data_IF_103968591341
#
_entry.id   IF_103968591341
#
_cell.length_a   1.000
_cell.length_b   1.000
_cell.length_c   1.000
_cell.angle_alpha   90.00
_cell.angle_beta   90.00
_cell.angle_gamma   90.00
#
_symmetry.space_group_name_H-M   'P 1'
#
loop_
_entity.id
_entity.type
_entity.pdbx_description
1 polymer ?
#
# COMPACT_ATOMS: atom_id res chain seq x y z
N UNK A 1 -4.63 6.60 -21.63
CA UNK A 1 -3.92 8.04 -21.34
C UNK A 1 -4.37 8.53 -20.31
N UNK A 2 -3.07 8.85 -19.30
CA UNK A 2 -3.64 9.85 -18.02
C UNK A 2 -4.63 10.87 -17.76
N UNK A 3 -5.67 10.93 -17.35
CA UNK A 3 -6.53 12.76 -17.34
C UNK A 3 -6.05 13.31 -16.56
N UNK A 4 -4.79 14.00 -16.78
CA UNK A 4 -4.35 15.15 -16.13
C UNK A 4 -3.68 14.40 -14.82
N UNK A 5 -3.34 14.84 -13.91
CA UNK A 5 -2.67 14.79 -12.38
C UNK A 5 -3.47 13.53 -11.46
N UNK A 6 -2.57 12.75 -11.50
CA UNK A 6 -3.01 11.50 -10.32
C UNK A 6 -3.56 12.01 -8.94
N UNK A 7 -4.76 11.39 -8.76
CA UNK A 7 -5.45 11.97 -7.69
C UNK A 7 -5.97 10.61 -7.01
N UNK A 8 -5.85 10.55 -5.67
CA UNK A 8 -6.63 9.41 -4.77
C UNK A 8 -7.73 8.92 -5.24
N UNK A 9 -8.57 10.48 -4.98
CA UNK A 9 -9.83 10.29 -4.83
C UNK A 9 -10.57 9.65 -6.21
N UNK A 10 -9.66 9.53 -7.30
CA UNK A 10 -10.68 9.24 -8.50
C UNK A 10 -10.54 7.71 -8.41
N UNK A 11 -9.86 7.17 -7.37
CA UNK A 11 -10.05 5.42 -7.38
C UNK A 11 -11.37 4.93 -6.73
N UNK A 12 -12.20 4.49 -7.65
CA UNK A 12 -13.44 3.65 -6.96
C UNK A 12 -13.04 2.06 -6.82
N UNK A 13 -13.48 1.97 -5.88
CA UNK A 13 -12.83 0.45 -5.04
C UNK A 13 -14.08 -0.03 -4.08
N UNK A 14 -14.76 -1.05 -4.73
CA UNK A 14 -15.76 -1.98 -4.23
C UNK A 14 -15.91 -3.19 -4.00
N UNK A 15 -16.49 -3.93 -3.13
CA UNK A 15 -16.21 -5.11 -2.11
C UNK A 15 -17.02 -6.24 -3.14
N UNK A 16 -16.14 -7.01 -3.95
CA UNK A 16 -17.02 -7.93 -4.74
C UNK A 16 -17.73 -9.40 -4.09
N UNK A 17 -16.24 -9.84 -3.30
CA UNK A 17 -16.87 -11.09 -2.34
C UNK A 17 -16.07 -11.40 -1.60
N UNK A 18 -16.42 -12.07 -0.08
CA UNK A 18 -14.98 -11.87 0.38
C UNK A 18 -15.68 -13.84 0.94
N UNK A 19 -14.04 -14.46 1.30
CA UNK A 19 -14.26 -15.64 1.84
C UNK A 19 -13.47 -16.74 2.72
N UNK A 20 -13.43 -17.05 3.47
CA UNK A 20 -12.46 -18.29 4.12
C UNK A 20 -11.61 -18.53 3.81
N UNK A 21 -10.16 -18.31 3.76
CA UNK A 21 -9.00 -18.86 2.86
C UNK A 21 -8.10 -18.79 3.99
N UNK A 22 -7.12 -19.51 3.19
CA UNK A 22 -5.71 -19.86 3.95
C UNK A 22 -4.49 -19.65 2.58
N UNK A 23 -3.40 -18.86 3.44
CA UNK A 23 -2.32 -18.44 2.33
C UNK A 23 -1.02 -18.34 3.02
N UNK A 24 0.56 -18.12 2.47
CA UNK A 24 1.36 -18.26 2.87
C UNK A 24 1.57 -16.42 2.90
N UNK A 25 2.38 -15.97 4.22
CA UNK A 25 2.78 -14.44 3.96
C UNK A 25 4.59 -14.89 3.86
N UNK A 26 5.24 -14.69 2.54
CA UNK A 26 6.48 -14.87 2.48
C UNK A 26 6.89 -16.49 3.51
N UNK A 27 7.59 -17.11 3.30
CA UNK A 27 8.47 -18.02 4.26
C UNK A 27 7.51 -18.40 5.43
N UNK A 28 6.83 -17.87 5.63
CA UNK A 28 5.64 -17.81 7.54
C UNK A 28 5.06 -19.02 6.48
N UNK A 29 4.33 -20.20 8.19
CA UNK A 29 3.62 -20.86 8.21
C UNK A 29 2.10 -20.40 7.12
N UNK A 30 1.39 -21.60 6.93
CA UNK A 30 0.41 -21.34 6.15
C UNK A 30 -0.83 -20.18 7.36
N UNK A 31 -0.88 -19.40 6.98
CA UNK A 31 -1.71 -18.48 7.42
C UNK A 31 -3.48 -19.24 7.07
N UNK A 32 -4.31 -18.70 7.95
CA UNK A 32 -5.70 -18.47 8.24
C UNK A 32 -6.66 -17.34 8.36
N UNK A 33 -7.45 -17.03 7.80
CA UNK A 33 -8.34 -15.88 8.02
C UNK A 33 -9.46 -15.42 6.67
N UNK A 34 -9.29 -14.41 6.42
CA UNK A 34 -10.56 -13.99 5.61
C UNK A 34 -9.86 -12.88 4.26
N UNK A 35 -9.68 -13.30 3.14
CA UNK A 35 -9.61 -13.08 1.80
C UNK A 35 -11.15 -12.07 1.16
N UNK A 36 -10.74 -11.14 1.21
CA UNK A 36 -11.88 -10.09 0.46
C UNK A 36 -11.05 -9.52 -0.87
N UNK A 37 -12.16 -10.22 -1.71
CA UNK A 37 -11.88 -9.51 -3.33
C UNK A 37 -12.42 -8.11 -3.68
N UNK A 38 -11.94 -7.18 -4.33
CA UNK A 38 -12.14 -5.71 -4.61
C UNK A 38 -12.10 -5.67 -6.17
N UNK A 39 -13.44 -5.38 -6.73
CA UNK A 39 -13.03 -4.61 -7.92
C UNK A 39 -12.52 -3.02 -7.99
N UNK A 40 -11.70 -2.24 -8.52
CA UNK A 40 -11.25 -1.22 -8.63
C UNK A 40 -11.04 -0.89 -10.03
N UNK A 41 -11.45 0.59 -9.79
CA UNK A 41 -11.26 1.63 -11.25
C UNK A 41 -10.99 2.84 -11.07
N UNK A 42 -10.00 2.54 -11.53
CA UNK A 42 -8.90 4.04 -11.48
C UNK A 42 -8.97 5.18 -12.36
N UNK A 43 -9.73 6.34 -12.13
CA UNK A 43 -10.65 7.02 -12.65
C UNK A 43 -8.97 7.58 -13.22
N UNK A 44 -8.36 8.09 -12.70
CA UNK A 44 -7.23 8.72 -12.81
C UNK A 44 -6.39 8.11 -14.37
N UNK A 45 -6.99 7.01 -15.36
CA UNK A 45 -6.93 6.21 -16.62
C UNK A 45 -7.76 6.41 -16.90
N UNK A 46 -8.25 6.68 -18.48
CA UNK A 46 -8.85 6.38 -19.08
C UNK A 46 -10.16 5.50 -19.54
N UNK A 47 -8.91 4.28 -19.93
CA UNK A 47 -8.97 2.93 -20.94
C UNK A 47 -7.66 1.98 -19.86
N UNK A 48 -8.42 0.85 -19.95
CA UNK A 48 -7.53 -0.41 -18.81
C UNK A 48 -6.77 0.44 -17.99
N UNK A 49 -7.90 0.59 -16.72
CA UNK A 49 -8.09 1.32 -15.53
C UNK A 49 -9.04 0.10 -14.76
N UNK A 50 -9.32 -0.86 -14.89
CA UNK A 50 -9.99 -2.07 -14.18
C UNK A 50 -8.87 -2.70 -13.55
N UNK A 51 -8.61 -3.04 -12.01
CA UNK A 51 -7.98 -4.18 -11.25
C UNK A 51 -8.83 -4.31 -10.52
N UNK A 52 -8.21 -6.05 -9.85
CA UNK A 52 -8.78 -6.63 -8.82
C UNK A 52 -7.72 -6.71 -7.83
N UNK A 53 -8.34 -6.49 -6.50
CA UNK A 53 -7.30 -6.76 -5.40
C UNK A 53 -7.85 -8.00 -4.21
N UNK A 54 -6.73 -8.37 -3.74
CA UNK A 54 -7.22 -9.18 -2.77
C UNK A 54 -6.89 -8.32 -1.37
N UNK A 55 -7.60 -8.24 -0.02
CA UNK A 55 -7.02 -7.72 1.01
C UNK A 55 -7.34 -9.21 1.58
N UNK A 56 -6.29 -9.66 2.71
CA UNK A 56 -6.18 -10.62 3.31
C UNK A 56 -5.94 -10.65 5.12
N UNK A 57 -6.82 -10.52 5.34
CA UNK A 57 -7.13 -10.43 6.63
C UNK A 57 -7.06 -11.48 7.81
N UNK A 58 -5.97 -11.77 8.47
CA UNK A 58 -5.53 -13.48 9.08
C UNK A 58 -5.99 -12.98 10.65
N UNK A 59 -6.80 -14.23 10.74
CA UNK A 59 -7.80 -14.65 12.20
C UNK A 59 -7.09 -14.09 13.10
N UNK A 60 -5.86 -14.61 13.49
CA UNK A 60 -4.83 -14.18 14.22
C UNK A 60 -4.51 -12.86 14.53
N UNK A 61 -5.15 -12.27 15.60
CA UNK A 61 -5.08 -11.11 16.56
C UNK A 61 -3.48 -10.26 16.35
N UNK A 62 -3.00 -9.63 15.99
CA UNK A 62 -1.66 -8.95 16.05
C UNK A 62 -1.19 -9.13 14.59
N UNK A 63 -1.54 -9.93 13.26
CA UNK A 63 -0.99 -10.60 12.76
C UNK A 63 -1.36 -9.16 11.44
N UNK A 64 -0.21 -9.35 10.06
CA UNK A 64 -0.19 -8.46 9.76
C UNK A 64 -1.18 -8.43 8.16
N UNK A 65 -1.86 -7.46 8.13
CA UNK A 65 -3.09 -7.23 6.80
C UNK A 65 -1.87 -7.33 5.73
N UNK A 66 -2.25 -8.57 4.38
CA UNK A 66 -1.54 -8.29 3.18
C UNK A 66 -2.47 -8.04 2.64
N UNK A 67 -1.99 -6.77 1.35
CA UNK A 67 -3.05 -5.79 0.22
C UNK A 67 -1.74 -6.60 -0.97
N UNK A 68 -2.36 -7.12 -2.08
CA UNK A 68 -1.84 -7.60 -3.37
C UNK A 68 -2.96 -7.13 -4.57
N UNK A 69 -2.79 -7.12 -5.59
CA UNK A 69 -3.46 -7.39 -6.93
C UNK A 69 -3.58 -8.64 -7.26
N UNK A 70 -4.70 -9.17 -7.48
CA UNK A 70 -5.41 -10.05 -8.42
C UNK A 70 -5.53 -10.36 -9.62
N UNK A 71 -5.27 -8.91 -10.17
CA UNK A 71 -5.57 -8.41 -11.70
C UNK A 71 -5.17 -7.23 -11.95
N UNK A 72 -4.24 -7.25 -12.85
CA UNK A 72 -3.52 -5.79 -13.21
C UNK A 72 -4.01 -5.62 -14.49
N UNK A 73 -4.31 -4.02 -14.62
CA UNK A 73 -4.33 -3.57 -16.35
C UNK A 73 -3.20 -3.93 -17.27
N UNK A 74 -3.34 -4.12 -18.26
CA UNK A 74 -2.28 -4.05 -19.27
C UNK A 74 -1.70 -3.39 -19.94
N UNK A 75 -1.21 -2.53 -18.80
CA UNK A 75 -0.31 -1.42 -19.43
C UNK A 75 1.09 -1.45 -18.42
N UNK A 76 2.33 -1.32 -19.58
CA UNK A 76 3.61 -1.54 -19.44
C UNK A 76 4.07 -1.20 -18.47
N UNK A 77 4.07 -0.08 -17.69
CA UNK A 77 5.06 0.44 -16.72
C UNK A 77 4.26 -0.31 -15.12
N UNK A 78 2.93 -0.95 -15.39
CA UNK A 78 2.38 -2.19 -13.98
C UNK A 78 3.05 -3.67 -14.50
N UNK A 79 3.50 -3.86 -15.48
CA UNK A 79 4.26 -5.14 -15.51
C UNK A 79 4.90 -5.47 -14.20
N UNK A 80 4.37 -6.77 -13.43
CA UNK A 80 4.52 -7.31 -12.20
C UNK A 80 4.06 -6.86 -11.28
N UNK A 81 3.41 -6.32 -10.93
CA UNK A 81 2.39 -5.72 -10.09
C UNK A 81 1.57 -6.95 -9.60
N UNK A 82 1.19 -8.04 -10.13
CA UNK A 82 0.69 -8.84 -9.39
C UNK A 82 1.89 -9.54 -8.61
N UNK A 83 3.03 -9.58 -8.54
CA UNK A 83 3.85 -10.36 -7.62
C UNK A 83 4.44 -9.58 -6.30
N UNK A 84 3.38 -8.43 -6.74
CA UNK A 84 3.50 -7.15 -5.43
C UNK A 84 3.02 -7.22 -4.22
N UNK A 85 3.22 -7.20 -3.45
CA UNK A 85 2.54 -6.91 -1.78
C UNK A 85 2.87 -5.43 -1.00
N UNK A 86 1.62 -5.09 0.00
CA UNK A 86 2.02 -4.22 1.01
C UNK A 86 1.47 -4.63 1.84
N UNK A 87 2.48 -4.69 2.83
CA UNK A 87 1.88 -5.15 4.31
C UNK A 87 1.87 -4.07 5.21
N UNK A 88 0.30 -4.41 6.23
CA UNK A 88 -0.04 -3.20 6.84
C UNK A 88 0.11 -4.14 8.31
N UNK A 89 1.10 -3.80 8.90
CA UNK A 89 1.13 -4.46 10.78
C UNK A 89 0.41 -3.67 11.47
N UNK A 90 0.04 -4.17 12.77
CA UNK A 90 -0.09 -3.92 13.77
C UNK A 90 0.63 -2.62 14.68
N UNK A 91 -0.21 -1.37 14.63
CA UNK A 91 -0.02 -0.11 15.98
C UNK A 91 0.20 -0.76 16.87
N UNK A 92 1.35 -0.76 17.51
CA UNK A 92 1.58 -1.31 19.13
C UNK A 92 1.79 -0.24 20.15
N UNK A 93 2.09 1.18 19.85
CA UNK A 93 2.22 2.19 20.73
C UNK A 93 1.45 3.64 19.96
N UNK A 94 1.26 4.52 21.21
CA UNK A 94 0.55 5.61 20.84
C UNK A 94 -0.81 5.85 20.55
N UNK A 95 -1.87 6.83 20.36
CA UNK A 95 -2.86 7.21 20.02
C UNK A 95 -3.45 6.41 19.47
N UNK A 96 -2.71 5.63 18.07
CA UNK A 96 -3.23 5.01 16.81
C UNK A 96 -2.84 3.74 17.32
N UNK A 97 -3.10 3.00 18.97
CA UNK A 97 -3.18 1.65 19.22
C UNK A 97 -4.25 1.05 18.78
N UNK A 98 -4.22 -0.43 18.04
CA UNK A 98 -5.72 -0.64 17.43
C UNK A 98 -5.52 -0.74 15.79
N UNK A 99 -4.32 0.36 15.27
CA UNK A 99 -4.64 0.78 13.96
C UNK A 99 -3.79 -0.20 13.32
N UNK A 100 -3.26 0.02 12.00
CA UNK A 100 -2.72 -0.85 10.69
C UNK A 100 -1.69 0.49 10.78
N UNK A 101 -0.41 0.39 10.25
CA UNK A 101 0.34 0.78 9.28
C UNK A 101 1.13 -0.14 8.16
N UNK A 102 1.77 0.83 7.51
CA UNK A 102 2.29 0.63 6.21
C UNK A 102 4.09 1.31 6.38
N UNK A 103 5.22 1.04 5.61
CA UNK A 103 6.16 1.32 5.47
C UNK A 103 5.53 2.53 3.83
N UNK A 104 5.78 3.91 4.15
CA UNK A 104 5.85 4.54 2.78
C UNK A 104 7.37 4.13 1.75
N UNK A 105 6.84 2.94 1.52
CA UNK A 105 7.40 2.34 0.38
C UNK A 105 7.39 2.41 -1.25
N UNK A 106 7.88 3.64 -1.53
CA UNK A 106 7.75 3.96 -3.35
C UNK A 106 8.69 2.40 -4.12
N UNK A 107 8.06 2.46 -5.11
CA UNK A 107 8.70 1.14 -6.13
C UNK A 107 9.94 2.46 -6.47
N UNK A 108 10.67 1.60 -7.31
CA UNK A 108 11.78 2.07 -8.31
C UNK A 108 11.76 2.15 -9.56
N UNK A 109 11.47 2.94 -9.98
CA UNK A 109 11.10 3.15 -11.48
C UNK A 109 13.01 2.90 -11.99
N UNK A 110 13.69 3.18 -11.66
CA UNK A 110 14.94 2.88 -11.98
C UNK A 110 15.26 1.26 -12.19
N UNK A 111 14.44 0.33 -11.53
CA UNK A 111 14.51 -1.20 -11.40
C UNK A 111 15.99 -1.62 -10.46
N UNK A 112 16.67 -0.57 -9.74
CA UNK A 112 18.00 -0.88 -8.95
C UNK A 112 17.36 -1.86 -7.82
N UNK A 113 16.82 -1.63 -7.32
CA UNK A 113 15.80 -1.56 -6.24
C UNK A 113 14.20 -1.98 -6.07
N UNK A 114 13.92 -2.79 -5.59
CA UNK A 114 12.30 -3.47 -5.67
C UNK A 114 11.44 -2.11 -5.01
N UNK A 115 11.94 -1.22 -3.78
CA UNK A 115 11.15 -0.43 -3.26
C UNK A 115 12.47 0.91 -2.82
N UNK A 116 11.83 1.66 -2.11
CA UNK A 116 12.50 3.12 -1.77
C UNK A 116 11.20 2.71 -0.50
N UNK A 117 12.07 3.07 0.77
CA UNK A 117 11.67 3.38 1.90
C UNK A 117 11.81 5.06 2.02
N UNK A 118 10.52 6.08 2.39
CA UNK A 118 10.81 7.32 3.10
C UNK A 118 11.12 7.14 4.23
N UNK A 119 11.69 8.28 4.39
CA UNK A 119 12.32 8.56 6.07
C UNK A 119 11.39 10.02 6.46
N UNK A 120 11.45 10.09 7.44
CA UNK A 120 10.60 11.40 8.22
C UNK A 120 11.01 12.89 7.46
N UNK A 121 11.97 12.81 7.12
CA UNK A 121 13.09 14.59 6.47
C UNK A 121 12.48 14.27 5.52
N UNK A 122 12.29 12.90 4.58
CA UNK A 122 11.72 12.94 3.24
C UNK A 122 10.77 13.54 2.59
N UNK A 123 9.54 13.54 3.78
CA UNK A 123 7.93 13.97 4.39
C UNK A 123 7.63 14.65 3.19
N UNK A 124 8.60 15.79 2.77
CA UNK A 124 8.55 17.02 2.14
C UNK A 124 8.68 16.59 0.44
N UNK A 125 9.26 15.91 0.31
CA UNK A 125 10.03 15.22 -1.32
C UNK A 125 8.74 14.10 -1.77
N UNK A 126 8.30 13.60 -1.00
CA UNK A 126 6.68 12.81 -1.53
C UNK A 126 6.37 13.20 -2.78
N UNK A 127 5.87 12.35 -3.78
CA UNK A 127 4.89 13.04 -4.51
C UNK A 127 3.54 13.59 -4.28
N UNK A 128 3.41 14.68 -4.97
CA UNK A 128 2.28 15.59 -4.49
C UNK A 128 0.99 14.88 -4.33
N UNK A 129 0.76 13.47 -5.05
CA UNK A 129 -0.61 12.97 -4.61
C UNK A 129 -0.27 12.23 -3.14
N UNK A 130 0.51 12.43 -2.41
CA UNK A 130 0.70 11.40 -1.07
C UNK A 130 0.51 12.63 -0.39
N UNK A 131 0.06 13.69 -0.28
CA UNK A 131 0.73 15.15 0.46
C UNK A 131 -0.99 15.36 0.82
N UNK A 132 -2.02 14.32 0.40
CA UNK A 132 -3.29 14.45 1.31
C UNK A 132 -3.54 13.49 2.32
N UNK A 133 -2.37 12.56 2.47
CA UNK A 133 -2.15 11.45 3.62
C UNK A 133 -1.11 11.95 5.12
N UNK A 134 -0.39 13.45 4.36
CA UNK A 134 0.72 14.00 5.88
C UNK A 134 -0.42 14.09 7.04
N UNK A 135 -1.57 13.97 7.32
CA UNK A 135 -2.40 13.84 8.38
C UNK A 135 -2.67 12.48 9.09
N UNK A 136 -1.68 11.43 8.32
CA UNK A 136 -1.68 9.98 9.07
C UNK A 136 -0.17 9.81 8.52
N UNK A 137 0.70 10.21 8.18
CA UNK A 137 1.83 10.18 8.36
C UNK A 137 2.74 10.17 9.82
N UNK A 138 3.66 9.41 9.90
CA UNK A 138 4.12 8.82 11.36
C UNK A 138 5.76 8.38 11.39
N UNK A 139 6.16 8.67 12.10
CA UNK A 139 7.42 8.04 12.28
C UNK A 139 6.98 6.64 12.83
N UNK A 140 8.15 5.93 12.31
CA UNK A 140 7.63 4.27 12.79
C UNK A 140 7.93 3.87 14.01
N UNK A 141 8.87 4.78 14.99
CA UNK A 141 9.44 4.80 16.01
C UNK A 141 8.13 5.59 17.53
N UNK A 142 6.92 5.84 16.23
CA UNK A 142 6.24 6.55 17.07
C UNK A 142 4.60 5.58 17.34
N UNK A 143 4.83 4.74 16.47
CA UNK A 143 3.57 3.18 16.81
C UNK A 143 4.30 1.78 16.62
N UNK A 144 5.55 1.76 16.98
CA UNK A 144 6.31 0.65 17.18
C UNK A 144 7.51 0.45 18.08
N UNK A 145 7.49 -0.29 19.09
CA UNK A 145 9.21 -0.52 19.34
C UNK A 145 10.15 -0.87 18.13
N UNK A 146 11.37 0.21 17.63
CA UNK A 146 12.32 -0.13 16.48
C UNK A 146 13.63 -0.16 17.37
N UNK A 147 14.49 -0.62 16.30
CA UNK A 147 15.86 -0.80 16.82
C UNK A 147 16.79 -0.16 15.40
N UNK A 148 17.80 0.26 16.00
CA UNK A 148 18.53 1.52 14.97
C UNK A 148 17.84 2.56 14.25
N UNK A 149 17.97 2.60 12.99
CA UNK A 149 17.40 3.81 12.36
C UNK A 149 16.37 3.39 11.38
N UNK A 150 15.82 1.97 11.30
CA UNK A 150 14.59 2.02 11.24
C UNK A 150 12.78 2.29 12.03
N UNK A 151 13.91 3.08 13.20
CA UNK A 151 11.99 4.54 13.63
C UNK A 151 12.53 5.31 12.72
N UNK A 152 13.08 5.91 11.86
CA UNK A 152 13.11 7.02 10.83
C UNK A 152 12.74 6.68 9.75
N UNK A 153 12.03 5.48 9.62
CA UNK A 153 11.21 5.30 8.17
C UNK A 153 9.63 6.10 8.49
N UNK A 154 9.34 6.55 7.67
CA UNK A 154 7.58 7.16 7.48
C UNK A 154 7.00 5.97 7.48
N UNK A 155 6.00 6.27 8.07
CA UNK A 155 4.67 5.26 8.12
C UNK A 155 3.67 5.87 7.92
N UNK A 156 2.51 5.33 6.77
CA UNK A 156 1.45 5.66 7.24
C UNK A 156 0.09 5.00 7.80
N UNK A 157 -0.73 5.19 8.65
CA UNK A 157 -1.90 4.60 9.81
C UNK A 157 -2.58 4.47 9.04
N UNK A 158 -3.35 3.48 9.10
CA UNK A 158 -5.03 3.39 8.69
C UNK A 158 -5.69 2.72 9.73
N UNK A 159 -6.92 2.91 9.70
CA UNK A 159 -8.06 1.51 10.19
C UNK A 159 -7.54 0.58 9.90
N UNK A 160 -7.54 -0.87 10.92
CA UNK A 160 -7.54 -2.00 10.24
C UNK A 160 -9.01 -2.07 9.51
N UNK A 161 -10.11 -1.76 9.15
CA UNK A 161 -11.38 -2.34 8.66
C UNK A 161 -11.85 -0.85 7.22
N UNK A 162 -10.65 -0.05 6.79
CA UNK A 162 -10.55 0.77 6.01
C UNK A 162 -9.54 0.01 4.81
N UNK A 163 -10.21 -0.88 4.35
CA UNK A 163 -9.47 -2.13 3.43
C UNK A 163 -9.40 -1.13 2.00
N UNK A 164 -10.60 -0.46 1.19
CA UNK A 164 -10.22 0.68 0.73
C UNK A 164 -8.86 1.77 0.94
N UNK A 165 -8.60 2.23 1.56
CA UNK A 165 -7.94 3.17 1.44
C UNK A 165 -5.98 2.34 1.40
N UNK A 166 -6.30 1.18 1.82
CA UNK A 166 -5.37 0.51 2.21
C UNK A 166 -4.74 -0.26 0.31
N UNK A 167 -5.86 -0.71 -0.31
CA UNK A 167 -5.97 -0.48 -1.62
C UNK A 167 -5.45 0.93 -2.53
N UNK A 168 -6.10 1.63 -2.44
CA UNK A 168 -5.47 3.15 -2.68
C UNK A 168 -4.08 3.25 -2.54
N UNK A 169 -3.39 3.17 -1.20
CA UNK A 169 -2.27 3.49 -0.93
C UNK A 169 -1.14 2.29 -1.79
N UNK A 170 -1.95 1.04 -1.65
CA UNK A 170 -0.90 0.25 -2.94
C UNK A 170 -0.65 1.05 -3.85
N UNK A 171 -2.23 1.71 -5.33
CA UNK A 171 -1.81 2.40 -6.09
C UNK A 171 -1.20 3.26 -6.43
N UNK A 172 -1.29 4.32 -5.39
CA UNK A 172 -0.28 5.63 -4.87
C UNK A 172 0.90 5.41 -4.90
N UNK A 173 1.56 4.06 -4.18
CA UNK A 173 2.85 4.25 -3.64
C UNK A 173 3.63 3.22 -4.60
N UNK A 174 3.16 2.46 -5.73
CA UNK A 174 3.79 1.52 -6.30
C UNK A 174 3.03 1.57 -7.64
N UNK A 175 2.51 1.57 -7.99
CA UNK A 175 1.74 1.54 -9.71
C UNK A 175 1.76 3.33 -10.02
N UNK A 176 1.40 4.10 -9.62
CA UNK A 176 1.25 5.64 -9.62
C UNK A 176 2.98 5.86 -9.99
N UNK A 177 3.91 5.83 -8.68
CA UNK A 177 5.23 5.91 -8.77
C UNK A 177 5.87 5.32 -9.94
N UNK A 178 5.56 4.08 -10.50
CA UNK A 178 6.22 3.37 -11.59
C UNK A 178 5.40 4.40 -13.13
N UNK A 179 4.30 4.71 -12.64
CA UNK A 179 3.89 5.06 -14.49
C UNK A 179 3.84 6.34 -14.44
N UNK A 180 4.20 7.53 -13.12
CA UNK A 180 5.15 8.44 -13.77
C UNK A 180 6.67 8.70 -13.34
N UNK A 181 7.19 7.56 -12.99
CA UNK A 181 8.47 7.66 -13.13
C UNK A 181 9.34 8.28 -11.72
N UNK A 182 8.82 8.46 -10.93
CA UNK A 182 8.79 9.20 -9.87
C UNK A 182 10.05 8.81 -9.00
N UNK A 183 11.09 9.19 -8.89
CA UNK A 183 12.55 8.91 -7.76
C UNK A 183 12.52 10.01 -6.56
N UNK A 184 12.61 9.57 -5.41
CA UNK A 184 12.46 9.92 -4.33
C UNK A 184 13.73 10.59 -4.18
N UNK A 185 15.11 9.74 -4.32
CA UNK A 185 16.63 9.69 -3.97
C UNK A 185 17.11 10.30 -5.64
N UNK A 186 17.86 11.53 -6.07
CA UNK A 186 18.96 11.41 -7.10
C UNK A 186 20.08 11.41 -6.80
#
# INVERSE_FOLDING_TARGET
MPQGRYRLERVNIELKSNRPARWKIREEPLVRGTEYVYQVTDGNYAQRNAWEFLVRVPKKKGSSIEVRPSSVPPVKAWSGMDRRAIMFERVRRGRNAGDCYCKVALADPAGERTRLIARVDEKKKLPYWLKSLNGRMRSKASVRHTRGTDGDSLVIVVDPDDHQRMVALFLAAKAWVLKEGFRLRQ
#
